data_IF_881135526213
#
_entry.id   IF_881135526213
#
_cell.length_a   1.000
_cell.length_b   1.000
_cell.length_c   1.000
_cell.angle_alpha   90.00
_cell.angle_beta   90.00
_cell.angle_gamma   90.00
#
_symmetry.space_group_name_H-M   'P 1'
#
loop_
_entity.id
_entity.type
_entity.pdbx_description
1 polymer ?
#
# COMPACT_ATOMS: atom_id res chain seq x y z
N UNK A 1 20.73 -38.01 5.95
CA UNK A 1 19.38 -37.83 5.66
C UNK A 1 18.36 -37.77 6.92
N UNK A 2 18.70 -38.80 7.93
CA UNK A 2 17.98 -38.40 9.19
C UNK A 2 17.81 -37.15 9.93
N UNK A 3 19.31 -36.49 10.04
CA UNK A 3 19.24 -34.76 10.85
C UNK A 3 18.50 -33.98 9.77
N UNK A 4 18.71 -33.77 8.30
CA UNK A 4 17.66 -33.18 7.28
C UNK A 4 16.38 -33.49 7.42
N UNK A 5 15.93 -34.12 8.09
CA UNK A 5 14.38 -34.92 8.26
C UNK A 5 13.92 -34.24 9.80
N UNK A 6 14.86 -34.24 10.46
CA UNK A 6 14.59 -33.81 12.09
C UNK A 6 14.27 -31.78 11.54
N UNK A 7 15.85 -31.64 11.02
CA UNK A 7 16.03 -30.25 10.90
C UNK A 7 14.17 -29.70 10.17
N UNK A 8 13.85 -29.91 9.40
CA UNK A 8 12.65 -29.87 8.42
C UNK A 8 11.41 -29.90 9.64
N UNK A 9 11.31 -31.28 10.11
CA UNK A 9 10.27 -31.45 11.19
C UNK A 9 9.86 -30.02 12.40
N UNK A 10 11.18 -30.06 12.47
CA UNK A 10 11.19 -28.75 13.83
C UNK A 10 11.14 -27.54 12.86
N UNK A 11 11.58 -26.89 11.66
CA UNK A 11 11.35 -25.83 10.78
C UNK A 11 9.96 -25.63 10.46
N UNK A 12 9.02 -26.28 10.39
CA UNK A 12 8.00 -26.47 9.87
C UNK A 12 7.29 -26.34 11.15
N UNK A 13 7.28 -27.01 12.34
CA UNK A 13 7.15 -26.55 13.79
C UNK A 13 7.25 -25.17 13.95
N UNK A 14 8.87 -24.63 13.96
CA UNK A 14 8.78 -23.60 14.22
C UNK A 14 8.01 -22.46 13.56
N UNK A 15 8.31 -22.68 12.06
CA UNK A 15 7.34 -21.86 10.94
C UNK A 15 5.76 -21.45 11.31
N UNK A 16 5.04 -22.50 12.11
CA UNK A 16 3.99 -22.28 12.47
C UNK A 16 3.70 -21.40 13.99
N UNK A 17 4.81 -21.46 14.64
CA UNK A 17 5.00 -20.19 15.71
C UNK A 17 5.45 -19.48 15.19
N UNK A 18 6.32 -18.97 14.16
CA UNK A 18 6.82 -17.27 13.33
C UNK A 18 4.80 -17.21 12.48
N UNK A 19 3.91 -17.92 12.70
CA UNK A 19 2.79 -16.81 11.96
C UNK A 19 1.83 -16.86 13.11
N UNK A 20 2.08 -17.39 14.58
CA UNK A 20 1.69 -16.66 15.44
C UNK A 20 2.46 -14.98 16.05
N UNK A 21 3.66 -15.15 15.64
CA UNK A 21 4.37 -13.74 16.21
C UNK A 21 4.01 -12.77 15.26
N UNK A 22 3.69 -13.15 13.81
CA UNK A 22 3.58 -12.06 12.85
C UNK A 22 2.10 -11.90 13.00
N UNK A 23 1.03 -12.60 13.44
CA UNK A 23 -0.31 -12.33 13.63
C UNK A 23 -0.49 -11.24 14.77
N UNK A 24 0.30 -11.43 15.77
CA UNK A 24 -0.20 -10.68 17.20
C UNK A 24 1.10 -10.21 18.06
N UNK A 25 1.94 -9.71 17.15
CA UNK A 25 3.04 -8.64 17.77
C UNK A 25 2.74 -7.34 17.11
N UNK A 26 1.70 -7.05 15.87
CA UNK A 26 1.36 -5.40 15.69
C UNK A 26 0.32 -5.53 16.33
N UNK A 27 -0.76 -6.17 17.42
CA UNK A 27 -1.68 -5.68 17.56
C UNK A 27 -2.00 -6.33 19.33
N UNK A 28 -0.41 -6.32 19.99
CA UNK A 28 -0.19 -6.23 20.99
C UNK A 28 -0.66 -7.24 21.88
N UNK A 29 -1.33 -8.31 21.02
CA UNK A 29 -1.47 -9.52 22.03
C UNK A 29 -0.69 -10.87 22.49
N UNK A 30 -0.92 -10.99 23.55
CA UNK A 30 -0.38 -12.14 24.68
C UNK A 30 0.48 -13.23 23.27
N UNK A 31 1.72 -14.03 23.40
CA UNK A 31 2.04 -14.83 22.13
C UNK A 31 1.83 -16.35 22.76
N UNK A 32 1.27 -16.24 24.43
CA UNK A 32 1.29 -17.69 24.81
C UNK A 32 -0.06 -18.05 25.55
N UNK A 33 -1.29 -17.16 25.28
CA UNK A 33 -2.89 -17.10 25.53
C UNK A 33 -3.56 -16.16 24.27
N UNK A 34 -4.44 -16.51 23.99
CA UNK A 34 -5.08 -18.24 23.75
C UNK A 34 -4.59 -18.89 22.75
N UNK A 35 -5.27 -19.86 22.64
CA UNK A 35 -4.49 -21.14 21.91
C UNK A 35 -5.38 -20.64 19.78
N UNK A 36 -4.39 -21.06 19.19
CA UNK A 36 -4.79 -20.23 17.83
C UNK A 36 -6.29 -21.22 17.61
N UNK A 37 -6.74 -19.96 17.02
CA UNK A 37 -8.30 -19.41 16.38
C UNK A 37 -8.47 -18.78 14.85
N UNK A 38 -9.36 -19.40 14.41
CA UNK A 38 -9.85 -18.87 13.05
C UNK A 38 -10.01 -17.35 13.11
N UNK A 39 -9.37 -15.94 12.70
CA UNK A 39 -10.16 -14.94 12.72
C UNK A 39 -11.32 -14.75 12.20
N UNK A 40 -12.25 -15.29 11.15
CA UNK A 40 -13.23 -14.55 11.13
C UNK A 40 -14.21 -15.54 11.73
N UNK A 41 -14.09 -17.39 12.39
CA UNK A 41 -15.28 -17.78 12.86
C UNK A 41 -14.75 -18.13 14.75
N UNK A 42 -13.56 -17.36 15.09
CA UNK A 42 -13.47 -17.88 16.27
C UNK A 42 -12.95 -18.77 16.97
N UNK A 43 -14.10 -19.77 16.27
CA UNK A 43 -13.75 -21.27 16.45
C UNK A 43 -12.23 -21.64 16.60
N UNK A 44 -11.26 -22.45 17.86
CA UNK A 44 -10.46 -22.93 18.04
C UNK A 44 -10.18 -23.84 16.72
N UNK A 45 -8.55 -23.86 16.46
CA UNK A 45 -7.97 -24.73 15.60
C UNK A 45 -7.90 -26.28 16.46
N UNK A 46 -8.24 -27.50 15.33
CA UNK A 46 -7.82 -28.72 15.78
C UNK A 46 -5.99 -28.89 15.85
N UNK A 47 -6.00 -30.00 16.60
CA UNK A 47 -4.48 -30.11 16.59
C UNK A 47 -3.92 -30.44 14.82
N UNK A 48 -4.71 -31.56 14.27
CA UNK A 48 -4.72 -31.57 13.14
C UNK A 48 -4.91 -31.04 11.69
N UNK A 49 -5.65 -29.49 12.12
CA UNK A 49 -5.29 -28.66 11.49
C UNK A 49 -4.69 -27.55 11.38
N UNK A 50 -3.23 -27.73 12.45
CA UNK A 50 -2.44 -26.85 12.78
C UNK A 50 -0.74 -27.98 12.70
N UNK A 51 -1.10 -28.71 11.33
CA UNK A 51 -0.35 -29.28 10.61
C UNK A 51 0.61 -28.52 9.86
N UNK A 52 1.93 -27.98 9.53
CA UNK A 52 2.01 -26.76 8.98
C UNK A 52 2.23 -27.50 7.72
N UNK A 53 2.07 -26.71 6.22
CA UNK A 53 1.84 -26.92 4.76
C UNK A 53 0.88 -28.25 4.45
N UNK A 54 0.71 -29.42 4.99
CA UNK A 54 -0.29 -29.86 5.08
C UNK A 54 -1.51 -29.96 5.14
N UNK A 55 -1.89 -29.49 6.36
CA UNK A 55 -3.08 -29.05 6.73
C UNK A 55 -3.66 -27.93 5.66
N UNK A 56 -2.86 -26.75 5.35
CA UNK A 56 -2.80 -25.90 4.05
C UNK A 56 -2.95 -26.45 2.73
N UNK A 57 -2.69 -27.43 2.70
CA UNK A 57 -3.04 -27.94 0.88
C UNK A 57 -4.40 -28.93 1.04
N UNK A 58 -4.35 -29.26 2.08
CA UNK A 58 -6.04 -30.45 1.86
C UNK A 58 -6.67 -29.25 2.31
N UNK A 59 -6.75 -28.42 2.88
CA UNK A 59 -8.12 -27.81 3.09
C UNK A 59 -8.13 -26.80 1.80
N UNK A 60 -7.20 -26.43 0.89
CA UNK A 60 -7.24 -25.67 0.01
C UNK A 60 -7.21 -24.41 0.55
N UNK A 61 -6.01 -24.08 1.27
CA UNK A 61 -6.40 -22.47 1.76
C UNK A 61 -7.44 -21.87 2.22
N UNK A 62 -8.49 -22.75 2.69
CA UNK A 62 -9.42 -22.32 3.53
C UNK A 62 -9.84 -22.85 5.23
N UNK A 63 -10.11 -22.07 5.86
CA UNK A 63 -10.86 -22.39 7.61
C UNK A 63 -11.49 -24.16 6.96
N UNK A 64 -11.69 -24.85 7.83
CA UNK A 64 -12.55 -26.15 7.87
C UNK A 64 -13.92 -25.74 8.05
N UNK A 65 -14.51 -24.79 8.89
CA UNK A 65 -15.68 -24.38 9.92
C UNK A 65 -16.10 -23.45 8.89
N UNK A 66 -15.90 -22.10 8.71
CA UNK A 66 -16.66 -21.26 8.09
C UNK A 66 -15.98 -21.27 6.44
N UNK A 67 -15.19 -21.45 5.95
CA UNK A 67 -14.77 -21.75 4.99
C UNK A 67 -13.66 -20.32 4.31
N UNK A 68 -13.78 -18.84 4.88
CA UNK A 68 -12.66 -18.10 4.80
C UNK A 68 -11.24 -18.38 4.60
N UNK A 69 -10.65 -18.15 3.64
CA UNK A 69 -9.51 -18.25 3.23
C UNK A 69 -8.89 -17.98 3.91
N UNK A 70 -7.73 -18.58 4.03
CA UNK A 70 -6.55 -18.33 4.88
C UNK A 70 -5.38 -17.55 4.15
N UNK A 71 -4.84 -16.59 4.19
CA UNK A 71 -3.35 -15.48 3.36
C UNK A 71 -2.61 -16.95 3.05
N UNK A 72 -1.88 -16.61 2.34
CA UNK A 72 -0.85 -17.07 1.30
C UNK A 72 0.26 -17.16 1.91
N UNK A 73 0.63 -16.19 2.69
CA UNK A 73 1.80 -16.12 3.67
C UNK A 73 2.09 -17.14 4.67
N UNK A 74 0.78 -17.42 5.58
CA UNK A 74 0.90 -18.54 6.43
C UNK A 74 1.67 -19.74 5.67
N UNK A 75 1.24 -20.12 4.24
CA UNK A 75 2.12 -21.04 3.71
C UNK A 75 3.26 -20.87 3.49
N UNK A 76 3.49 -19.89 3.10
CA UNK A 76 5.03 -19.33 2.84
C UNK A 76 6.11 -19.11 4.01
N UNK A 77 5.96 -18.83 4.64
CA UNK A 77 6.03 -18.68 6.16
C UNK A 77 6.79 -20.36 6.91
N UNK A 78 5.71 -20.92 6.58
CA UNK A 78 5.50 -22.41 7.19
C UNK A 78 6.86 -23.13 6.16
N UNK A 79 7.05 -22.70 4.79
CA UNK A 79 7.67 -23.43 3.70
C UNK A 79 9.76 -22.92 3.69
N UNK A 80 9.45 -21.26 4.00
CA UNK A 80 10.70 -20.50 4.18
C UNK A 80 11.16 -21.03 5.18
N UNK A 81 10.40 -20.93 6.23
CA UNK A 81 11.35 -21.30 7.69
C UNK A 81 12.09 -23.28 7.54
N UNK A 82 11.48 -24.19 7.09
CA UNK A 82 12.17 -25.03 7.07
C UNK A 82 13.46 -25.14 6.36
N UNK A 83 13.19 -24.18 4.87
CA UNK A 83 13.99 -23.97 3.68
C UNK A 83 15.37 -23.47 4.11
N UNK A 84 15.67 -22.44 4.91
CA UNK A 84 16.09 -21.61 5.64
C UNK A 84 17.02 -22.26 6.41
N UNK A 85 16.33 -23.10 7.23
CA UNK A 85 17.18 -24.01 8.10
C UNK A 85 17.84 -25.30 7.45
N UNK A 86 17.56 -25.64 6.38
CA UNK A 86 18.38 -26.84 5.56
C UNK A 86 19.35 -25.99 4.83
N UNK A 87 19.60 -24.96 5.03
CA UNK A 87 20.49 -24.02 3.39
C UNK A 87 20.93 -23.72 4.71
N UNK A 88 21.21 -23.53 5.46
CA UNK A 88 21.84 -23.25 7.32
C UNK A 88 22.70 -24.15 7.78
N UNK A 89 22.15 -25.67 8.01
CA UNK A 89 22.64 -26.83 8.19
C UNK A 89 23.97 -27.07 6.89
N UNK A 90 23.42 -27.54 5.74
CA UNK A 90 24.29 -27.81 4.68
C UNK A 90 25.87 -26.89 4.68
N UNK A 91 25.47 -25.64 5.16
CA UNK A 91 26.54 -24.69 5.19
C UNK A 91 27.21 -24.82 6.20
N UNK A 92 27.09 -24.47 7.84
CA UNK A 92 26.93 -24.44 8.80
C UNK A 92 27.45 -25.97 9.66
N UNK A 93 26.36 -26.74 9.09
CA UNK A 93 26.16 -28.06 10.54
C UNK A 93 25.34 -27.85 11.35
N UNK A 94 25.98 -28.73 12.28
CA UNK A 94 25.59 -28.63 13.32
C UNK A 94 26.52 -28.17 14.35
N UNK A 95 26.46 -26.34 13.95
CA UNK A 95 27.44 -25.87 14.99
C UNK A 95 26.93 -25.21 15.84
N UNK A 96 27.43 -24.36 16.82
CA UNK A 96 26.69 -22.96 17.27
C UNK A 96 26.45 -21.89 16.55
N UNK A 97 27.30 -21.56 15.45
CA UNK A 97 26.85 -21.19 14.69
C UNK A 97 25.21 -20.86 13.47
N UNK A 98 25.07 -22.35 13.30
CA UNK A 98 23.75 -22.90 12.88
C UNK A 98 22.63 -22.26 13.73
N UNK A 99 22.36 -22.54 14.96
CA UNK A 99 21.35 -22.22 16.19
C UNK A 99 21.08 -20.59 15.91
N UNK A 100 22.63 -19.93 16.00
CA UNK A 100 22.57 -18.46 15.85
C UNK A 100 22.08 -18.20 14.51
N UNK A 101 22.18 -18.45 13.36
CA UNK A 101 21.61 -18.32 12.35
C UNK A 101 20.06 -18.38 11.82
N UNK A 102 19.97 -19.53 12.62
CA UNK A 102 18.19 -19.77 12.39
C UNK A 102 17.54 -18.88 13.67
N UNK A 103 18.00 -18.49 14.64
CA UNK A 103 17.27 -17.06 15.21
C UNK A 103 17.22 -15.94 14.05
N UNK A 104 18.43 -15.62 13.98
CA UNK A 104 18.67 -14.33 13.02
C UNK A 104 17.76 -14.62 12.17
N UNK A 105 17.58 -15.61 10.97
CA UNK A 105 16.62 -15.68 9.81
C UNK A 105 15.76 -16.13 10.35
N UNK A 106 14.84 -16.71 11.43
CA UNK A 106 13.45 -16.69 11.81
C UNK A 106 13.07 -14.81 12.48
N UNK A 107 13.87 -14.10 13.07
CA UNK A 107 13.73 -12.71 13.31
C UNK A 107 13.47 -12.02 11.54
N UNK A 108 14.50 -12.24 10.73
CA UNK A 108 14.15 -11.77 9.52
C UNK A 108 12.96 -11.98 8.92
N UNK A 109 12.88 -12.94 8.81
CA UNK A 109 11.26 -13.50 8.07
C UNK A 109 9.75 -13.04 9.10
N UNK A 110 10.25 -13.16 10.08
CA UNK A 110 9.37 -12.33 11.02
C UNK A 110 8.98 -10.97 10.41
N UNK A 111 10.02 -10.24 10.58
CA UNK A 111 10.02 -8.88 11.04
C UNK A 111 9.45 -8.15 9.13
N UNK A 112 10.17 -9.03 7.69
CA UNK A 112 9.74 -8.88 6.46
C UNK A 112 8.01 -9.25 6.60
N UNK A 113 7.84 -10.60 7.29
CA UNK A 113 6.00 -10.59 6.70
C UNK A 113 5.40 -9.63 7.59
N UNK A 114 5.94 -9.07 8.98
CA UNK A 114 5.03 -7.60 9.39
C UNK A 114 5.43 -6.43 8.67
N UNK A 115 6.40 -6.34 8.42
CA UNK A 115 6.31 -4.88 7.69
C UNK A 115 5.54 -5.05 6.00
N UNK A 116 5.62 -6.21 5.59
CA UNK A 116 4.70 -6.39 4.41
C UNK A 116 3.25 -6.44 4.76
N UNK A 117 2.40 -6.29 5.87
CA UNK A 117 1.66 -6.38 6.18
C UNK A 117 1.26 -5.16 7.02
N UNK A 118 2.06 -4.43 7.63
CA UNK A 118 1.71 -3.14 8.34
C UNK A 118 2.30 -1.96 8.57
N UNK A 119 3.71 -2.39 7.57
CA UNK A 119 4.56 -1.41 7.33
C UNK A 119 5.06 -0.70 8.29
N UNK A 120 5.54 -1.52 9.22
CA UNK A 120 5.94 -1.14 10.80
C UNK A 120 7.18 -2.91 11.04
N UNK A 121 7.83 -1.98 11.73
CA UNK A 121 9.05 -2.93 12.18
C UNK A 121 8.90 -3.09 13.87
N UNK A 122 8.61 -3.79 14.62
CA UNK A 122 8.80 -3.94 16.29
C UNK A 122 10.00 -3.94 16.82
N UNK A 123 10.07 -3.22 18.28
CA UNK A 123 10.77 -3.20 18.85
C UNK A 123 11.18 -4.11 20.06
N UNK A 124 10.18 -5.15 19.93
CA UNK A 124 10.07 -6.15 20.43
C UNK A 124 11.15 -7.29 20.01
N UNK A 125 11.03 -7.26 18.52
CA UNK A 125 12.15 -8.11 18.29
C UNK A 125 13.59 -7.43 17.65
N UNK A 126 13.82 -6.14 17.09
CA UNK A 126 14.64 -5.81 16.51
C UNK A 126 15.89 -5.41 17.93
N UNK A 127 15.43 -5.15 19.36
CA UNK A 127 16.09 -4.57 19.88
C UNK A 127 16.49 -5.92 20.81
N UNK A 128 16.04 -7.04 20.81
CA UNK A 128 16.45 -8.30 21.51
C UNK A 128 17.11 -8.70 20.98
N UNK A 129 16.86 -8.60 19.39
CA UNK A 129 17.49 -9.58 18.31
C UNK A 129 19.34 -8.97 18.22
N UNK A 130 19.31 -7.39 18.11
CA UNK A 130 20.70 -6.89 18.45
C UNK A 130 21.37 -6.59 19.49
N UNK A 131 20.72 -6.85 20.84
CA UNK A 131 21.31 -7.33 22.22
C UNK A 131 22.20 -9.04 21.78
N UNK A 132 21.40 -9.91 21.24
CA UNK A 132 21.58 -11.06 21.11
C UNK A 132 22.63 -11.18 20.27
N UNK A 133 22.51 -10.59 18.90
CA UNK A 133 24.09 -10.26 17.71
C UNK A 133 25.10 -9.94 18.47
N UNK A 134 24.61 -9.23 19.24
CA UNK A 134 25.87 -8.27 19.93
C UNK A 134 26.59 -9.14 21.06
N UNK A 135 25.91 -9.96 21.23
CA UNK A 135 26.37 -11.13 22.46
C UNK A 135 26.32 -12.09 21.66
N UNK A 136 26.23 -12.35 20.69
CA UNK A 136 26.55 -13.54 19.68
C UNK A 136 28.49 -13.30 19.12
N UNK A 137 28.52 -11.75 18.49
CA UNK A 137 29.72 -11.41 18.40
C UNK A 137 31.35 -12.01 19.18
N UNK A 138 30.75 -12.48 20.59
CA UNK A 138 31.71 -12.81 21.38
C UNK A 138 32.23 -14.40 21.21
N UNK A 139 31.49 -15.03 20.57
CA UNK A 139 31.66 -16.42 20.46
C UNK A 139 31.86 -16.45 18.94
N UNK A 140 31.97 -15.98 18.63
CA UNK A 140 32.29 -16.02 16.53
C UNK A 140 33.73 -15.67 16.37
N UNK A 141 34.46 -16.61 15.71
CA UNK A 141 35.70 -16.28 15.25
C UNK A 141 36.09 -15.03 14.12
N UNK A 142 34.98 -15.08 13.40
CA UNK A 142 35.09 -14.55 11.90
C UNK A 142 34.60 -13.11 12.36
N UNK A 143 34.14 -12.71 13.37
CA UNK A 143 33.50 -11.04 13.80
C UNK A 143 33.96 -10.70 14.93
N UNK A 144 34.45 -9.71 15.47
CA UNK A 144 34.67 -9.17 16.52
C UNK A 144 34.15 -8.57 17.44
N UNK A 145 33.45 -8.19 18.66
CA UNK A 145 32.36 -6.97 18.62
C UNK A 145 32.64 -5.62 18.28
N UNK A 146 34.12 -5.34 17.88
CA UNK A 146 34.26 -3.83 17.66
C UNK A 146 33.59 -3.72 15.82
N UNK A 147 34.17 -5.26 14.98
CA UNK A 147 33.38 -5.17 13.65
C UNK A 147 31.76 -5.43 13.70
N UNK A 148 30.91 -6.19 14.90
CA UNK A 148 29.61 -5.89 14.86
C UNK A 148 29.24 -4.30 15.02
N UNK A 149 29.47 -4.06 16.19
CA UNK A 149 29.28 -2.33 16.18
C UNK A 149 29.67 -1.51 15.32
N UNK A 150 31.10 -1.69 14.83
CA UNK A 150 31.42 -0.89 13.06
C UNK A 150 30.18 -1.44 12.40
N UNK A 151 29.43 -2.65 12.06
CA UNK A 151 28.77 -3.02 11.03
C UNK A 151 26.97 -2.66 11.01
N UNK A 152 26.85 -2.57 12.85
CA UNK A 152 26.00 -1.87 13.29
C UNK A 152 25.81 -0.51 12.91
N UNK A 153 26.44 0.94 13.23
CA UNK A 153 26.80 1.73 13.10
C UNK A 153 26.86 2.04 11.36
N UNK A 154 27.60 1.18 10.80
CA UNK A 154 27.76 1.45 8.97
C UNK A 154 26.22 1.45 8.46
N UNK A 155 25.39 0.33 8.76
CA UNK A 155 23.97 0.05 8.07
C UNK A 155 22.94 1.07 9.00
N UNK A 156 22.85 1.29 10.28
CA UNK A 156 22.22 2.44 10.42
C UNK A 156 22.23 3.70 10.07
N UNK A 157 23.85 3.87 10.20
CA UNK A 157 24.14 5.90 9.93
C UNK A 157 24.25 6.20 8.50
N UNK A 158 24.55 5.05 7.40
CA UNK A 158 24.53 4.96 6.41
C UNK A 158 22.89 5.27 6.00
N UNK A 159 22.05 4.59 6.36
CA UNK A 159 20.67 4.98 6.34
C UNK A 159 20.33 6.70 6.76
N UNK A 160 20.76 7.07 8.05
CA UNK A 160 20.44 8.17 8.42
C UNK A 160 21.20 9.34 7.86
N UNK A 161 22.24 8.84 7.39
CA UNK A 161 23.36 9.66 6.83
C UNK A 161 21.71 10.30 5.50
N UNK A 162 21.54 9.31 4.55
CA UNK A 162 20.71 9.29 3.49
C UNK A 162 19.35 10.17 3.71
N UNK A 163 18.81 9.81 5.11
CA UNK A 163 17.67 10.61 5.91
C UNK A 163 17.70 12.25 5.52
N UNK A 164 19.29 12.06 6.66
CA UNK A 164 19.36 13.27 6.80
C UNK A 164 19.50 14.36 5.60
N UNK A 165 20.44 14.03 4.65
CA UNK A 165 20.85 14.85 3.32
C UNK A 165 19.66 14.69 2.87
N UNK A 166 18.12 13.73 2.92
CA UNK A 166 17.12 14.43 1.84
C UNK A 166 16.50 15.37 2.66
N UNK A 167 16.11 14.94 3.71
CA UNK A 167 15.53 16.00 4.86
C UNK A 167 16.49 17.09 4.93
N UNK A 168 17.62 18.06 4.96
CA UNK A 168 18.11 19.35 4.38
C UNK A 168 17.56 19.15 3.21
N UNK A 169 17.84 18.48 2.15
CA UNK A 169 17.48 19.60 0.82
C UNK A 169 15.54 19.52 0.74
N UNK A 170 15.09 18.63 0.83
CA UNK A 170 13.32 18.21 0.88
C UNK A 170 12.53 18.89 1.51
N UNK A 171 13.87 18.69 2.92
CA UNK A 171 11.93 19.05 4.16
C UNK A 171 11.51 18.53 5.09
N UNK A 172 11.59 17.27 4.38
CA UNK A 172 10.41 16.54 4.08
C UNK A 172 10.99 14.82 5.02
N UNK A 173 10.11 14.23 5.57
CA UNK A 173 10.62 13.10 6.03
C UNK A 173 10.75 12.02 4.67
N UNK A 174 11.77 11.37 4.45
CA UNK A 174 11.82 10.48 3.18
C UNK A 174 12.45 9.09 3.50
N UNK A 175 12.38 8.62 4.92
CA UNK A 175 12.66 7.05 5.32
C UNK A 175 12.57 6.71 6.80
N UNK A 176 11.45 5.19 7.02
CA UNK A 176 10.88 5.26 8.62
C UNK A 176 12.57 5.11 8.88
N UNK A 177 12.12 5.22 10.47
CA UNK A 177 12.93 4.67 11.13
C UNK A 177 13.26 3.16 11.90
N UNK A 178 11.93 3.04 11.59
CA UNK A 178 12.01 0.87 11.74
C UNK A 178 13.40 0.63 10.55
N UNK A 179 13.57 1.08 9.51
CA UNK A 179 14.62 0.60 8.96
C UNK A 179 15.91 1.14 9.10
N UNK A 180 15.99 1.91 10.20
CA UNK A 180 17.21 2.09 10.41
C UNK A 180 17.77 1.19 11.81
N UNK A 181 16.38 0.71 12.34
CA UNK A 181 16.43 -0.07 13.77
C UNK A 181 16.80 -1.48 12.81
N UNK A 182 16.43 -1.96 12.33
CA UNK A 182 16.40 -3.25 11.41
C UNK A 182 18.32 -3.37 11.27
N UNK A 183 18.68 -2.18 10.21
CA UNK A 183 19.70 -2.33 10.24
C UNK A 183 21.20 -1.96 11.28
N UNK A 184 20.65 -1.56 12.32
CA UNK A 184 21.32 -1.98 13.56
C UNK A 184 21.43 -3.27 13.75
N UNK A 185 20.38 -4.01 14.12
CA UNK A 185 20.44 -5.84 14.58
C UNK A 185 20.97 -6.24 12.83
N UNK A 186 20.71 -6.14 11.45
CA UNK A 186 21.71 -6.92 10.52
C UNK A 186 23.10 -6.12 10.39
N UNK A 187 23.46 -5.40 10.81
CA UNK A 187 24.80 -4.51 11.08
C UNK A 187 25.44 -5.43 12.20
N UNK A 188 24.86 -5.55 13.24
CA UNK A 188 25.44 -6.14 14.20
C UNK A 188 25.56 -7.87 14.16
N UNK A 189 24.96 -8.14 13.48
CA UNK A 189 24.55 -9.92 13.08
C UNK A 189 25.95 -10.23 11.63
N UNK A 190 26.03 -9.25 10.64
CA UNK A 190 26.57 -9.76 9.40
C UNK A 190 28.17 -8.71 9.47
N UNK A 191 28.06 -7.91 9.95
CA UNK A 191 29.14 -7.01 10.18
C UNK A 191 29.34 -6.28 8.70
N UNK A 192 29.90 -5.50 8.87
CA UNK A 192 29.54 -3.43 7.29
C UNK A 192 30.14 -4.23 6.19
N UNK A 193 30.97 -4.95 5.82
CA UNK A 193 30.92 -5.52 4.22
C UNK A 193 29.68 -6.11 3.76
N UNK A 194 29.03 -7.27 5.07
CA UNK A 194 27.68 -7.88 4.42
C UNK A 194 26.60 -6.55 4.46
N UNK A 195 26.40 -6.04 5.98
CA UNK A 195 25.39 -4.70 6.06
C UNK A 195 25.39 -3.55 4.15
N UNK A 196 26.75 -3.50 3.83
CA UNK A 196 26.14 -3.04 2.89
C UNK A 196 25.84 -3.45 1.48
N UNK A 197 26.40 -5.03 1.41
CA UNK A 197 25.77 -5.76 0.33
C UNK A 197 24.03 -5.88 0.33
N UNK A 198 23.71 -6.10 1.94
CA UNK A 198 22.89 -5.89 1.47
C UNK A 198 21.57 -5.16 1.58
N UNK A 199 22.06 -4.17 1.75
CA UNK A 199 21.29 -2.52 1.34
C UNK A 199 21.44 -2.27 -0.09
N UNK A 200 22.74 -2.68 -0.78
CA UNK A 200 22.83 -3.05 -2.39
C UNK A 200 21.32 -3.45 -3.04
N UNK A 201 21.76 -5.16 -2.43
CA UNK A 201 20.52 -5.72 -2.93
C UNK A 201 19.44 -6.19 -2.67
N UNK A 202 19.09 -5.25 -1.57
CA UNK A 202 17.51 -4.90 -1.07
C UNK A 202 17.35 -4.01 -1.29
N UNK A 203 17.58 -3.12 -1.95
CA UNK A 203 17.34 -1.88 -2.79
C UNK A 203 17.18 -2.08 -4.46
N UNK A 204 17.68 -3.05 -4.95
CA UNK A 204 17.61 -3.88 -6.55
C UNK A 204 16.21 -4.62 -6.66
N UNK A 205 15.97 -5.23 -5.24
CA UNK A 205 14.79 -5.97 -5.09
C UNK A 205 13.55 -5.10 -5.06
N UNK A 206 13.87 -4.09 -4.06
CA UNK A 206 12.49 -3.45 -3.55
C UNK A 206 12.13 -2.38 -5.13
N UNK A 207 13.08 -2.14 -5.96
CA UNK A 207 12.74 -1.41 -7.04
C UNK A 207 12.01 -2.05 -8.06
N UNK A 208 11.89 -3.69 -7.93
CA UNK A 208 11.50 -3.89 -8.94
C UNK A 208 10.06 -4.54 -8.41
N UNK A 209 9.39 -4.21 -7.19
CA UNK A 209 8.15 -4.62 -6.27
C UNK A 209 7.10 -3.58 -6.25
N UNK A 210 7.18 -2.18 -7.27
CA UNK A 210 6.45 -1.67 -7.15
C UNK A 210 5.68 -0.39 -8.11
N UNK A 211 5.91 -1.15 -9.17
CA UNK A 211 5.12 -0.83 -11.03
C UNK A 211 4.31 -1.46 -11.67
N UNK A 212 3.39 -1.47 -10.21
CA UNK A 212 2.20 -2.09 -11.18
C UNK A 212 0.95 -0.90 -10.91
N UNK A 213 0.67 -0.26 -12.21
CA UNK A 213 -1.39 0.72 -12.12
C UNK A 213 -1.82 -0.28 -13.09
N UNK A 214 -3.16 -0.56 -12.83
CA UNK A 214 -3.77 -0.88 -13.88
C UNK A 214 -5.07 0.19 -14.80
N UNK A 215 -5.50 0.05 -15.36
CA UNK A 215 -6.06 1.14 -16.49
C UNK A 215 -7.81 -0.07 -16.82
N UNK A 216 -9.18 0.64 -16.63
CA UNK A 216 -9.40 0.11 -17.36
C UNK A 216 -10.85 1.20 -17.36
N UNK A 217 -11.92 0.29 -18.41
CA UNK A 217 -13.58 0.53 -18.53
C UNK A 217 -14.39 -0.42 -18.64
N UNK A 218 -15.41 0.36 -17.98
CA UNK A 218 -16.75 -0.46 -18.57
C UNK A 218 -17.04 -1.07 -20.04
N UNK A 219 -16.82 0.61 -21.06
CA UNK A 219 -16.56 0.87 -22.53
C UNK A 219 -16.24 -0.53 -23.10
N UNK A 220 -17.37 -0.45 -24.32
CA UNK A 220 -17.20 -2.01 -25.44
C UNK A 220 -16.82 -1.45 -26.73
N UNK A 221 -16.73 0.19 -26.47
CA UNK A 221 -16.17 0.46 -28.38
C UNK A 221 -14.50 0.90 -28.45
N UNK A 222 -14.81 0.60 -30.02
CA UNK A 222 -13.08 1.22 -30.64
C UNK A 222 -13.03 2.72 -29.72
N UNK A 223 -11.81 2.57 -29.26
CA UNK A 223 -10.74 3.36 -28.47
C UNK A 223 -11.43 3.88 -26.93
N UNK A 224 -12.11 3.15 -26.22
CA UNK A 224 -12.54 3.77 -24.83
C UNK A 224 -11.59 3.98 -23.78
N UNK A 225 -9.90 3.24 -24.65
CA UNK A 225 -8.86 3.27 -23.65
C UNK A 225 -7.71 3.61 -24.78
N UNK A 226 -7.45 4.90 -24.74
CA UNK A 226 -6.14 5.57 -26.14
C UNK A 226 -5.19 5.81 -25.79
N UNK A 227 -3.97 5.14 -25.91
CA UNK A 227 -2.83 5.48 -25.14
C UNK A 227 -1.56 6.28 -26.20
N UNK A 228 -2.07 7.88 -26.16
CA UNK A 228 -0.95 8.46 -27.01
C UNK A 228 0.68 8.02 -26.91
N UNK A 229 1.17 8.52 -27.89
CA UNK A 229 2.49 7.98 -28.34
C UNK A 229 3.41 8.31 -27.29
N UNK A 230 4.34 7.15 -26.47
CA UNK A 230 5.13 7.44 -25.37
C UNK A 230 4.54 7.19 -24.14
N UNK A 231 3.01 6.77 -24.17
CA UNK A 231 2.29 6.87 -22.85
C UNK A 231 2.70 5.25 -22.54
N UNK A 232 3.15 4.83 -21.36
CA UNK A 232 3.21 3.81 -20.52
C UNK A 232 2.45 3.36 -19.37
N UNK A 233 1.48 1.89 -19.52
CA UNK A 233 0.43 1.62 -18.49
C UNK A 233 1.88 0.54 -17.98
N UNK A 234 2.26 0.69 -16.54
CA UNK A 234 2.72 -0.32 -16.09
C UNK A 234 2.07 -1.31 -15.65
N UNK A 235 1.25 -2.12 -16.53
CA UNK A 235 -0.03 -2.75 -15.74
C UNK A 235 -0.78 -3.63 -16.83
N UNK A 236 -2.11 -4.24 -15.81
CA UNK A 236 -2.77 -4.96 -16.61
C UNK A 236 -3.54 -3.55 -17.41
N UNK A 237 -4.25 -3.77 -18.53
CA UNK A 237 -5.77 -2.89 -19.21
C UNK A 237 -7.42 -3.72 -19.17
N UNK A 238 -8.04 -3.41 -18.81
CA UNK A 238 -8.69 -3.88 -19.08
C UNK A 238 -10.58 -3.04 -19.71
N UNK A 239 -11.10 -4.18 -20.77
CA UNK A 239 -12.24 -3.66 -21.50
C UNK A 239 -13.42 -4.01 -21.33
N UNK A 240 -14.42 -3.33 -21.57
CA UNK A 240 -16.00 -3.97 -20.97
C UNK A 240 -16.12 -5.08 -21.26
N UNK A 241 -16.86 -5.15 -20.69
CA UNK A 241 -17.54 -7.30 -20.67
C UNK A 241 -18.00 -7.17 -22.10
N UNK A 242 -17.59 -8.68 -22.30
CA UNK A 242 -17.63 -9.23 -24.10
C UNK A 242 -17.39 -8.97 -24.50
N UNK A 243 -16.29 -7.56 -24.95
CA UNK A 243 -15.44 -6.88 -26.08
C UNK A 243 -14.29 -7.50 -25.86
N UNK A 244 -13.56 -7.13 -27.46
CA UNK A 244 -12.02 -7.60 -27.88
C UNK A 244 -11.38 -6.73 -27.08
N UNK A 245 -10.55 -7.04 -27.00
CA UNK A 245 -9.23 -5.91 -25.76
C UNK A 245 -8.57 -5.16 -26.90
N UNK A 246 -8.18 -6.27 -27.99
CA UNK A 246 -7.52 -5.33 -28.87
C UNK A 246 -7.96 -4.71 -29.61
N UNK A 247 -9.50 -4.72 -29.84
CA UNK A 247 -9.91 -3.60 -30.66
C UNK A 247 -10.40 -2.49 -29.90
N UNK A 248 -11.12 -2.70 -27.92
CA UNK A 248 -10.68 -1.00 -27.44
C UNK A 248 -10.23 -0.84 -26.95
N UNK A 249 -8.85 -0.83 -26.83
CA UNK A 249 -7.41 -0.78 -26.58
C UNK A 249 -6.43 -0.27 -27.35
N UNK A 250 -6.81 1.02 -27.88
CA UNK A 250 -5.66 1.36 -28.66
C UNK A 250 -4.31 2.09 -28.41
N UNK A 251 -3.22 1.45 -28.23
CA UNK A 251 -1.52 1.88 -28.77
C UNK A 251 -1.26 2.87 -30.10
N UNK A 252 -1.23 4.14 -29.69
CA UNK A 252 -0.25 4.35 -30.70
C UNK A 252 0.96 4.53 -30.63
N UNK A 253 2.08 4.59 -31.79
CA UNK A 253 3.20 4.90 -31.92
C UNK A 253 4.05 3.64 -31.00
N UNK A 254 4.48 4.06 -29.99
CA UNK A 254 5.87 3.42 -29.18
C UNK A 254 5.20 3.40 -27.86
N UNK A 255 4.05 3.36 -27.71
CA UNK A 255 3.26 3.48 -26.32
C UNK A 255 2.84 1.92 -26.18
N UNK A 256 3.01 1.32 -24.61
CA UNK A 256 3.15 0.20 -24.28
C UNK A 256 2.61 -0.06 -22.84
N UNK A 257 1.81 -1.17 -22.86
CA UNK A 257 0.99 -1.70 -21.70
C UNK A 257 1.93 -2.61 -21.48
N UNK A 258 2.74 -2.99 -20.20
CA UNK A 258 3.44 -3.54 -20.03
C UNK A 258 3.11 -5.67 -19.14
N UNK A 259 1.52 -5.12 -18.19
CA UNK A 259 0.69 -6.32 -18.46
C UNK A 259 -0.20 -7.06 -19.56
N UNK A 260 -1.03 -7.35 -19.20
CA UNK A 260 -2.31 -7.91 -20.17
C UNK A 260 -3.47 -7.67 -20.60
N UNK A 261 -3.79 -7.36 -21.93
CA UNK A 261 -4.82 -6.28 -22.37
C UNK A 261 -6.06 -8.34 -21.95
N UNK A 262 -7.12 -7.47 -21.30
CA UNK A 262 -8.59 -8.17 -20.99
C UNK A 262 -9.33 -7.76 -20.98
N UNK A 263 -10.65 -8.49 -21.33
CA UNK A 263 -12.06 -7.98 -20.90
C UNK A 263 -12.33 -8.46 -19.32
N UNK A 264 -13.48 -7.02 -19.11
CA UNK A 264 -14.04 -7.50 -17.94
C UNK A 264 -15.16 -8.47 -17.61
N UNK A 265 -15.02 -9.68 -16.66
CA UNK A 265 -15.80 -10.77 -16.72
C UNK A 265 -17.63 -10.31 -16.60
N UNK A 266 -17.64 -8.66 -15.58
CA UNK A 266 -18.77 -8.31 -15.98
C UNK A 266 -18.96 -7.17 -15.66
N UNK A 267 -19.83 -5.94 -15.77
CA UNK A 267 -19.98 -4.72 -16.10
C UNK A 267 -19.31 -4.08 -14.24
N UNK A 268 -18.24 -3.07 -14.37
CA UNK A 268 -18.38 -3.07 -12.65
C UNK A 268 -19.37 -1.50 -12.99
N UNK A 269 -20.39 -1.75 -11.60
CA UNK A 269 -21.06 -0.51 -11.16
C UNK A 269 -20.60 0.53 -10.76
N UNK A 270 -20.93 1.30 -10.56
CA UNK A 270 -20.75 2.74 -10.43
C UNK A 270 -21.51 3.10 -9.12
N UNK A 271 -21.37 3.16 -7.78
CA UNK A 271 -22.56 3.45 -6.79
C UNK A 271 -23.03 4.50 -6.58
N UNK A 272 -23.91 5.55 -6.66
CA UNK A 272 -24.22 7.44 -6.32
C UNK A 272 -23.63 6.95 -5.11
N UNK A 273 -23.10 8.38 -5.06
CA UNK A 273 -22.56 8.98 -4.06
C UNK A 273 -23.39 9.95 -3.22
N UNK A 274 -23.68 9.55 -2.01
CA UNK A 274 -24.85 10.32 -0.91
C UNK A 274 -23.94 11.18 0.13
N UNK A 275 -24.19 12.56 0.12
CA UNK A 275 -23.35 12.86 1.72
C UNK A 275 -24.27 12.97 2.71
N UNK A 276 -23.63 12.65 4.03
CA UNK A 276 -23.82 12.62 5.21
C UNK A 276 -24.84 13.91 5.59
N UNK A 277 -26.45 13.08 5.86
CA UNK A 277 -27.95 13.95 5.96
C UNK A 277 -27.21 14.93 7.27
N UNK A 278 -26.63 15.08 8.07
CA UNK A 278 -26.66 15.56 9.55
C UNK A 278 -25.58 16.77 9.53
N UNK A 279 -25.02 17.60 8.14
CA UNK A 279 -23.69 18.11 7.75
C UNK A 279 -24.42 19.67 7.80
N UNK A 280 -24.11 20.37 9.05
CA UNK A 280 -24.87 21.83 9.10
C UNK A 280 -24.39 22.43 7.98
N UNK A 281 -25.42 23.77 7.94
CA UNK A 281 -25.45 24.54 6.88
C UNK A 281 -24.28 25.59 7.58
N UNK A 282 -22.90 25.70 6.67
CA UNK A 282 -21.86 26.71 6.67
C UNK A 282 -22.58 27.59 5.87
N UNK A 283 -22.80 28.18 4.82
CA UNK A 283 -23.45 29.20 4.00
C UNK A 283 -21.82 29.12 2.24
N UNK A 284 -21.44 30.56 2.34
CA UNK A 284 -20.48 30.30 1.44
C UNK A 284 -18.21 30.52 2.04
N UNK A 285 -18.03 30.32 1.68
CA UNK A 285 -16.44 29.99 2.21
C UNK A 285 -15.63 31.36 1.28
N UNK A 286 -15.63 31.81 1.44
CA UNK A 286 -14.56 32.89 0.61
C UNK A 286 -13.66 32.66 1.17
N UNK A 287 -12.47 33.06 0.73
CA UNK A 287 -10.98 33.50 0.59
C UNK A 287 -10.69 34.54 -0.15
N UNK A 288 -9.72 35.88 -0.07
CA UNK A 288 -9.50 36.87 -0.99
C UNK A 288 -7.56 37.27 -0.60
N UNK A 289 -7.56 37.91 -0.49
CA UNK A 289 -6.16 38.76 -1.08
C UNK A 289 -4.93 38.38 0.50
N UNK A 290 -4.31 37.07 -0.10
CA UNK A 290 -3.17 36.60 1.14
C UNK A 290 -4.43 36.26 2.59
N UNK A 291 -5.23 35.98 2.18
CA UNK A 291 -6.38 35.63 3.88
C UNK A 291 -5.70 34.04 3.80
N UNK A 292 -5.81 33.90 5.26
CA UNK A 292 -5.44 32.57 5.47
C UNK A 292 -6.59 32.14 6.67
N UNK A 293 -7.03 31.02 6.07
CA UNK A 293 -8.28 30.11 7.02
C UNK A 293 -7.86 28.59 7.32
N UNK A 294 -8.86 28.81 8.40
CA UNK A 294 -8.79 27.37 8.75
C UNK A 294 -10.16 26.37 9.02
N UNK A 295 -10.26 25.29 8.93
CA UNK A 295 -11.90 24.48 8.55
C UNK A 295 -10.79 23.17 9.64
N UNK A 296 -11.56 23.45 10.97
CA UNK A 296 -11.73 22.13 11.85
C UNK A 296 -13.22 21.53 12.18
N UNK A 297 -14.14 21.92 11.25
CA UNK A 297 -15.42 21.36 12.00
C UNK A 297 -15.80 20.72 10.51
N UNK A 298 -16.83 19.76 10.26
CA UNK A 298 -17.22 19.36 8.68
C UNK A 298 -18.91 20.29 8.81
N UNK A 299 -19.04 20.32 7.57
CA UNK A 299 -20.37 21.01 7.06
C UNK A 299 -20.64 21.14 5.26
N UNK A 300 -21.59 21.87 4.93
CA UNK A 300 -22.43 21.73 4.31
C UNK A 300 -21.75 23.50 3.76
N UNK A 301 -21.89 23.46 2.08
CA UNK A 301 -21.20 25.01 1.39
C UNK A 301 -21.98 25.46 -0.12
N UNK A 302 -22.06 26.38 -0.03
CA UNK A 302 -23.04 26.54 -0.98
C UNK A 302 -22.11 26.82 -1.61
N UNK A 303 -20.83 27.36 -1.28
CA UNK A 303 -19.92 27.50 -2.38
C UNK A 303 -18.46 27.53 -1.57
N UNK A 304 -17.24 27.16 -2.54
CA UNK A 304 -16.34 27.22 -2.09
C UNK A 304 -15.05 27.74 -2.52
N UNK A 305 -14.62 29.51 -2.48
CA UNK A 305 -14.14 29.75 -3.23
C UNK A 305 -12.67 30.10 -2.94
N UNK A 306 -11.45 30.10 -3.17
CA UNK A 306 -9.98 30.54 -2.85
C UNK A 306 -9.53 31.38 -3.96
N UNK A 307 -9.50 32.90 -3.61
CA UNK A 307 -8.56 33.96 -4.77
C UNK A 307 -7.31 34.17 -4.12
N UNK A 308 -6.92 34.57 -5.14
CA UNK A 308 -5.84 36.11 -4.53
C UNK A 308 -4.72 35.51 -3.49
N UNK A 309 -3.46 34.19 -3.59
CA UNK A 309 -2.92 34.00 -2.89
C UNK A 309 -3.28 33.31 -1.53
N UNK A 310 -4.33 32.99 -1.13
CA UNK A 310 -5.29 32.74 -0.03
C UNK A 310 -4.98 31.09 -0.12
N UNK A 311 -4.56 31.23 1.38
CA UNK A 311 -4.16 29.75 2.14
C UNK A 311 -5.40 29.01 2.94
N UNK A 312 -6.45 28.05 3.04
CA UNK A 312 -6.66 27.13 3.96
C UNK A 312 -6.57 25.94 4.57
N UNK A 313 -6.30 26.22 5.68
CA UNK A 313 -5.95 24.60 6.14
C UNK A 313 -6.93 23.57 7.27
N UNK A 314 -6.99 22.27 6.88
CA UNK A 314 -8.01 21.51 7.90
C UNK A 314 -7.04 20.93 8.43
N UNK A 315 -7.37 21.27 10.05
CA UNK A 315 -6.89 20.69 10.93
C UNK A 315 -7.45 19.59 11.82
N UNK A 316 -8.82 19.15 11.23
CA UNK A 316 -9.18 17.85 11.78
C UNK A 316 -9.59 17.50 11.04
N UNK A 317 -10.32 15.52 11.51
CA UNK A 317 -10.79 15.00 10.66
C UNK A 317 -12.58 15.85 10.25
N UNK A 318 -12.59 16.06 8.87
CA UNK A 318 -14.25 16.77 8.19
C UNK A 318 -14.29 16.07 7.25
N UNK A 319 -15.53 16.38 7.21
CA UNK A 319 -16.58 16.03 5.79
C UNK A 319 -17.05 17.43 5.49
N UNK A 320 -16.62 17.51 3.93
CA UNK A 320 -16.79 18.71 3.67
C UNK A 320 -17.84 18.27 2.18
N UNK A 321 -19.11 19.30 2.22
CA UNK A 321 -20.01 18.68 1.12
C UNK A 321 -20.52 20.39 0.59
N UNK A 322 -19.92 20.23 -0.77
CA UNK A 322 -19.85 21.45 -1.61
C UNK A 322 -20.91 21.79 -2.71
N UNK A 323 -22.39 22.28 -2.48
CA UNK A 323 -23.34 22.40 -2.74
C UNK A 323 -23.45 22.60 -4.47
N UNK A 324 -22.72 23.96 -4.40
CA UNK A 324 -22.58 24.84 -5.62
C UNK A 324 -20.71 25.09 -5.74
N UNK A 325 -20.41 26.20 -6.33
CA UNK A 325 -19.01 25.94 -6.90
C UNK A 325 -17.67 25.64 -5.83
N UNK A 326 -17.12 25.01 -6.06
CA UNK A 326 -15.65 24.79 -5.81
C UNK A 326 -14.76 25.24 -6.81
N UNK A 327 -14.07 26.40 -6.46
CA UNK A 327 -13.12 27.46 -7.19
C UNK A 327 -11.91 27.54 -6.89
N UNK A 328 -10.79 27.26 -6.90
CA UNK A 328 -9.35 27.52 -6.85
C UNK A 328 -8.39 28.78 -7.71
N UNK A 329 -8.34 29.53 -7.73
CA UNK A 329 -7.44 30.39 -8.36
C UNK A 329 -6.43 31.22 -8.15
N UNK A 330 -5.25 31.87 -9.12
CA UNK A 330 -4.83 32.66 -8.34
C UNK A 330 -3.62 32.46 -7.47
N UNK A 331 -2.55 31.32 -7.66
CA UNK A 331 -1.77 30.31 -6.69
C UNK A 331 -2.25 29.90 -5.18
N UNK A 332 -3.94 29.68 -4.99
CA UNK A 332 -4.10 29.47 -3.78
C UNK A 332 -3.98 28.16 -3.31
N UNK A 333 -3.56 27.98 -1.53
CA UNK A 333 -3.48 26.71 -1.39
C UNK A 333 -4.52 25.84 -0.29
N UNK A 334 -5.03 24.72 -0.61
CA UNK A 334 -5.96 23.82 0.28
C UNK A 334 -5.31 22.85 1.13
N UNK A 335 -4.62 23.30 2.52
CA UNK A 335 -3.45 22.36 2.89
C UNK A 335 -4.29 21.20 3.78
N UNK A 336 -3.87 20.09 3.58
CA UNK A 336 -4.70 19.20 4.81
C UNK A 336 -3.66 18.60 5.44
N UNK A 337 -3.91 18.89 7.10
CA UNK A 337 -2.78 18.71 7.74
C UNK A 337 -2.51 17.16 7.85
N UNK A 338 -1.04 16.92 8.67
CA UNK A 338 -0.67 15.44 8.77
C UNK A 338 -1.35 14.82 9.66
N UNK A 339 -1.72 13.70 9.51
CA UNK A 339 -2.60 12.75 10.35
C UNK A 339 -3.79 12.80 10.55
N UNK A 340 -4.83 13.47 9.57
CA UNK A 340 -6.05 14.20 9.39
C UNK A 340 -7.06 13.34 8.30
N UNK A 341 -7.97 12.77 8.54
CA UNK A 341 -8.96 12.45 7.40
C UNK A 341 -9.71 13.43 6.80
N UNK A 342 -9.85 13.90 5.48
CA UNK A 342 -10.59 14.75 4.89
C UNK A 342 -11.53 13.87 3.71
N UNK A 343 -13.02 13.96 3.77
CA UNK A 343 -13.95 13.92 2.90
C UNK A 343 -14.40 15.22 2.16
N UNK A 344 -14.64 15.86 0.73
CA UNK A 344 -15.19 16.18 0.41
C UNK A 344 -15.52 15.36 -0.76
N UNK A 345 -17.33 15.95 -0.54
CA UNK A 345 -18.67 15.88 -1.25
C UNK A 345 -18.78 17.12 -2.58
N UNK A 346 -18.46 16.22 -3.46
CA UNK A 346 -19.20 17.72 -4.96
C UNK A 346 -20.91 17.48 -5.16
N UNK A 347 -21.28 19.00 -5.40
CA UNK A 347 -22.40 18.55 -5.62
C UNK A 347 -22.51 19.62 -7.33
N UNK A 348 -21.62 20.68 -7.30
CA UNK A 348 -22.14 21.70 -8.34
C UNK A 348 -20.73 21.36 -9.19
N UNK A 349 -20.11 22.53 -8.88
CA UNK A 349 -19.02 22.66 -10.23
C UNK A 349 -17.30 22.07 -9.78
N UNK A 350 -16.54 21.93 -10.13
CA UNK A 350 -14.91 22.10 -9.79
C UNK A 350 -14.47 22.51 -10.23
N UNK A 351 -12.97 23.71 -10.19
CA UNK A 351 -12.24 24.56 -11.05
C UNK A 351 -10.92 24.90 -10.22
N UNK A 352 -10.09 24.35 -10.59
CA UNK A 352 -8.48 24.28 -9.89
C UNK A 352 -7.77 24.77 -11.27
N UNK A 353 -7.14 26.14 -10.92
CA UNK A 353 -6.14 26.75 -12.00
C UNK A 353 -5.42 28.01 -11.28
N UNK A 354 -4.92 28.09 -12.28
CA UNK A 354 -3.52 29.52 -11.96
C UNK A 354 -2.69 29.25 -11.15
N UNK A 355 -1.67 27.46 -10.88
CA UNK A 355 -0.88 27.25 -10.35
C UNK A 355 -1.27 26.52 -8.33
N UNK A 356 -2.64 26.75 -8.41
CA UNK A 356 -3.34 26.42 -7.54
C UNK A 356 -2.90 25.14 -6.60
N UNK A 357 -3.22 24.74 -5.06
CA UNK A 357 -2.40 23.61 -5.15
C UNK A 357 -3.84 23.11 -3.91
N UNK A 358 -3.68 21.76 -3.85
CA UNK A 358 -4.15 20.87 -2.63
C UNK A 358 -3.07 20.22 -2.70
N UNK A 359 -2.90 20.70 -1.50
CA UNK A 359 -1.22 19.05 -0.76
C UNK A 359 -1.85 18.84 0.75
N UNK A 360 -2.15 17.34 0.15
CA UNK A 360 -1.73 16.51 1.56
C UNK A 360 -0.87 16.27 1.78
N UNK A 361 -0.69 17.00 3.72
CA UNK A 361 0.72 17.47 4.06
C UNK A 361 1.08 15.77 4.49
N UNK A 362 0.25 14.84 4.52
CA UNK A 362 0.44 13.08 4.90
C UNK A 362 1.07 12.54 3.80
N UNK A 363 1.10 12.96 2.90
CA UNK A 363 1.19 12.13 1.12
C UNK A 363 0.86 10.49 1.06
N UNK A 364 -0.27 10.68 2.44
CA UNK A 364 -1.06 8.99 2.10
C UNK A 364 -2.21 9.48 1.58
N UNK A 365 -2.47 8.94 0.47
CA UNK A 365 -3.92 8.67 -0.31
C UNK A 365 -4.86 8.25 0.41
N UNK A 366 -4.76 7.87 1.15
CA UNK A 366 -6.03 7.31 2.00
C UNK A 366 -6.69 8.38 2.82
N UNK A 367 -5.78 9.43 3.32
CA UNK A 367 -6.81 10.36 4.30
C UNK A 367 -7.29 11.23 3.38
N UNK A 368 -7.59 11.60 2.19
CA UNK A 368 -8.06 12.48 1.36
C UNK A 368 -8.83 12.11 0.30
N UNK A 369 -10.52 12.01 0.71
CA UNK A 369 -11.12 11.72 -0.53
C UNK A 369 -11.85 13.00 -1.18
N UNK A 370 -12.01 12.84 -2.66
CA UNK A 370 -13.06 13.57 -3.64
C UNK A 370 -13.91 12.99 -3.94
N UNK A 371 -15.30 13.20 -3.22
CA UNK A 371 -16.59 12.58 -4.10
C UNK A 371 -17.47 13.47 -4.61
N UNK A 372 -17.65 12.31 -6.24
CA UNK A 372 -19.12 13.32 -7.03
C UNK A 372 -20.15 12.54 -6.89
N UNK A 373 -21.34 13.77 -5.98
CA UNK A 373 -22.48 13.56 -5.66
C UNK A 373 -23.30 12.40 -7.17
N UNK A 374 -24.61 12.40 -7.59
CA UNK A 374 -24.90 12.47 -8.83
C UNK A 374 -25.77 13.36 -9.57
N UNK A 375 -25.07 14.88 -8.96
CA UNK A 375 -25.44 16.19 -9.52
C UNK A 375 -23.96 16.80 -10.10
N UNK A 376 -23.02 16.12 -9.34
CA UNK A 376 -21.51 16.36 -10.33
C UNK A 376 -20.95 15.41 -11.25
N UNK A 377 -21.90 16.23 -12.60
CA UNK A 377 -21.64 15.40 -13.85
C UNK A 377 -21.21 16.78 -15.12
N UNK A 378 -20.46 17.75 -14.34
CA UNK A 378 -19.77 18.42 -14.95
C UNK A 378 -18.25 18.13 -15.65
N UNK A 379 -17.47 18.85 -15.62
CA UNK A 379 -15.81 18.97 -16.19
C UNK A 379 -15.23 19.19 -14.53
N UNK A 380 -14.29 17.89 -14.17
CA UNK A 380 -13.26 18.33 -13.62
C UNK A 380 -12.09 18.63 -13.73
N UNK A 381 -11.89 20.32 -14.12
CA UNK A 381 -10.05 20.57 -14.39
C UNK A 381 -9.18 20.61 -13.65
N UNK A 382 -8.23 19.81 -13.78
CA UNK A 382 -7.17 19.95 -12.96
C UNK A 382 -6.12 20.68 -13.56
N UNK A 383 -5.50 21.50 -13.07
CA UNK A 383 -3.71 22.40 -13.32
C UNK A 383 -3.30 22.72 -12.36
N UNK A 384 -2.35 22.05 -11.49
CA UNK A 384 -1.47 22.56 -10.39
C UNK A 384 0.02 22.25 -10.69
N UNK A 385 0.83 22.82 -10.29
CA UNK A 385 1.97 22.43 -9.84
C UNK A 385 2.49 22.20 -9.07
N UNK A 386 1.74 21.09 -8.07
CA UNK A 386 1.99 20.17 -6.86
C UNK A 386 1.53 18.89 -7.14
N UNK A 387 2.32 17.78 -6.71
CA UNK A 387 1.97 16.90 -6.75
C UNK A 387 0.34 16.56 -5.75
N UNK A 388 -0.14 15.81 -6.34
CA UNK A 388 -1.17 15.34 -5.74
C UNK A 388 -1.60 13.87 -4.77
N UNK A 389 -1.69 13.65 -3.89
CA UNK A 389 -2.48 12.75 -2.63
C UNK A 389 -3.32 12.37 -2.22
N UNK A 390 -4.21 11.48 -2.90
CA UNK A 390 -5.81 11.17 -2.50
C UNK A 390 -6.38 10.69 -3.52
N UNK A 391 -7.67 10.28 -3.17
CA UNK A 391 -8.62 9.31 -3.97
C UNK A 391 -9.69 9.87 -4.93
N UNK A 392 -10.20 9.65 -5.99
CA UNK A 392 -11.22 10.90 -6.80
C UNK A 392 -11.94 9.86 -7.26
N UNK A 393 -13.32 10.21 -6.43
CA UNK A 393 -14.53 9.12 -7.46
C UNK A 393 -15.21 10.19 -7.43
N UNK A 394 -15.61 10.27 -8.88
CA UNK A 394 -16.50 11.14 -9.51
C UNK A 394 -17.39 10.27 -10.85
N UNK A 395 -18.22 9.39 -10.89
CA UNK A 395 -18.33 8.66 -11.63
C UNK A 395 -19.28 9.00 -13.18
N UNK A 396 -19.84 10.38 -12.50
CA UNK A 396 -20.74 10.97 -14.20
C UNK A 396 -19.91 12.12 -14.51
N UNK A 397 -18.68 12.59 -14.13
CA UNK A 397 -18.44 13.60 -14.43
C UNK A 397 -16.96 13.71 -15.58
N UNK A 398 -16.68 14.27 -16.13
CA UNK A 398 -15.61 14.22 -16.68
C UNK A 398 -14.36 14.96 -16.35
N UNK A 399 -13.22 14.27 -16.20
CA UNK A 399 -11.97 14.39 -15.39
C UNK A 399 -11.08 14.99 -16.70
N UNK A 400 -10.33 16.22 -16.44
CA UNK A 400 -9.39 16.82 -17.52
C UNK A 400 -7.87 17.12 -16.52
N UNK A 401 -7.13 16.36 -16.71
CA UNK A 401 -6.08 16.72 -15.85
C UNK A 401 -4.61 16.73 -16.72
N UNK A 402 -4.79 18.40 -16.83
CA UNK A 402 -3.44 18.95 -17.34
C UNK A 402 -2.45 19.82 -16.16
N UNK A 403 -1.85 19.01 -15.10
CA UNK A 403 -0.74 19.46 -14.44
C UNK A 403 0.38 18.91 -14.81
N UNK A 404 1.27 19.42 -14.69
CA UNK A 404 2.57 19.10 -15.05
C UNK A 404 3.27 17.89 -13.47
N UNK A 405 2.69 18.30 -12.57
CA UNK A 405 2.99 17.17 -11.10
C UNK A 405 2.30 15.78 -10.96
N UNK A 406 2.59 15.10 -10.36
CA UNK A 406 2.49 13.74 -10.09
C UNK A 406 1.17 13.68 -9.53
N UNK A 407 0.23 12.39 -9.55
CA UNK A 407 -1.01 11.56 -9.11
C UNK A 407 -0.43 10.77 -8.45
N UNK A 408 -0.81 10.95 -7.17
CA UNK A 408 -1.01 9.57 -6.16
C UNK A 408 -2.01 9.12 -5.47
N UNK A 409 -2.67 8.18 -6.42
CA UNK A 409 -3.80 7.45 -5.80
C UNK A 409 -4.98 6.56 -6.70
N UNK A 410 -6.28 7.36 -6.52
CA UNK A 410 -6.89 6.51 -7.60
C UNK A 410 -7.89 7.71 -8.38
N UNK A 411 -8.00 7.27 -9.46
CA UNK A 411 -9.54 8.09 -10.29
C UNK A 411 -10.61 7.15 -10.42
N UNK A 412 -11.44 7.73 -10.54
CA UNK A 412 -13.16 7.08 -11.24
C UNK A 412 -13.90 8.19 -11.90
N UNK A 413 -14.08 8.06 -13.04
CA UNK A 413 -14.81 9.22 -13.88
C UNK A 413 -15.35 8.47 -15.20
N UNK A 414 -16.30 9.87 -15.54
CA UNK A 414 -16.97 8.90 -16.81
C UNK A 414 -16.02 8.99 -17.53
N UNK A 415 -15.63 10.12 -18.02
CA UNK A 415 -14.40 10.49 -18.72
C UNK A 415 -12.80 10.90 -18.08
N UNK A 416 -12.00 9.76 -18.59
CA UNK A 416 -10.53 10.50 -17.90
C UNK A 416 -9.87 11.20 -18.71
N UNK A 417 -9.71 12.17 -18.94
CA UNK A 417 -8.40 12.48 -20.00
C UNK A 417 -7.23 13.29 -19.42
N UNK A 418 -5.84 12.57 -19.71
CA UNK A 418 -4.56 12.86 -19.14
C UNK A 418 -3.56 13.70 -20.21
N UNK A 419 -3.78 14.85 -20.18
CA UNK A 419 -3.03 15.88 -21.32
C UNK A 419 -1.49 16.04 -20.30
N UNK A 420 -0.67 15.15 -19.70
CA UNK A 420 0.14 15.73 -19.16
C UNK A 420 1.66 14.94 -19.48
N UNK A 421 2.94 15.61 -19.24
CA UNK A 421 4.53 14.92 -18.70
C UNK A 421 3.82 14.54 -17.28
N UNK A 422 3.49 14.59 -16.42
CA UNK A 422 3.39 13.60 -15.35
C UNK A 422 3.39 12.55 -15.02
N UNK A 423 3.23 11.83 -14.04
CA UNK A 423 2.89 10.54 -13.54
C UNK A 423 1.74 10.11 -13.05
N UNK A 424 0.93 8.99 -13.42
CA UNK A 424 0.16 8.87 -12.40
C UNK A 424 0.35 7.46 -11.38
N UNK A 425 0.23 7.44 -10.58
CA UNK A 425 0.63 6.38 -9.53
C UNK A 425 -0.42 5.78 -8.55
N UNK A 426 -1.04 4.44 -8.98
CA UNK A 426 -1.87 3.84 -7.76
C UNK A 426 -1.16 3.78 -6.70
N UNK A 427 -1.74 3.86 -6.09
CA UNK A 427 -1.95 3.30 -4.53
C UNK A 427 -2.06 2.27 -3.86
N UNK A 428 -1.47 1.11 -3.77
CA UNK A 428 -1.71 -0.12 -2.87
C UNK A 428 -2.63 0.72 -1.73
N UNK A 429 -2.48 1.35 -1.32
CA UNK A 429 -3.36 1.34 0.37
C UNK A 429 -4.64 1.53 0.45
N UNK A 430 -5.14 2.14 -0.91
CA UNK A 430 -6.60 2.26 -1.50
C UNK A 430 -7.07 1.25 -1.40
N UNK A 431 -6.87 0.08 -1.60
CA UNK A 431 -7.07 -1.73 -1.88
C UNK A 431 -7.60 -1.52 -0.64
N UNK A 432 -7.42 -1.11 0.66
CA UNK A 432 -7.70 -1.67 2.23
C UNK A 432 -8.68 -0.83 2.20
N UNK A 433 -8.88 0.53 1.83
CA UNK A 433 -9.95 1.27 2.34
C UNK A 433 -11.00 1.09 1.92
N UNK A 434 -12.05 0.62 3.13
CA UNK A 434 -13.43 0.26 3.39
C UNK A 434 -14.09 1.24 4.27
N UNK A 435 -15.46 1.45 3.99
CA UNK A 435 -16.31 2.54 4.33
C UNK A 435 -17.46 2.14 4.57
N UNK A 436 -17.79 2.04 6.08
CA UNK A 436 -19.10 1.93 5.88
C UNK A 436 -20.39 2.41 5.68
N UNK A 437 -20.46 3.53 5.00
CA UNK A 437 -21.34 4.42 3.96
C UNK A 437 -21.22 4.32 2.23
N UNK A 438 -20.19 3.01 2.20
CA UNK A 438 -20.17 2.51 0.83
C UNK A 438 -19.84 1.40 1.13
N UNK A 439 -20.30 0.26 0.92
CA UNK A 439 -19.88 -0.97 0.96
C UNK A 439 -18.72 -1.87 0.03
N UNK A 440 -18.70 -1.36 -1.44
CA UNK A 440 -17.94 -1.39 -2.24
C UNK A 440 -17.39 -0.50 -3.10
N UNK A 441 -15.95 0.39 -2.97
CA UNK A 441 -15.18 1.17 -3.86
C UNK A 441 -14.84 -0.18 -4.71
N UNK A 442 -14.94 0.06 -6.33
CA UNK A 442 -14.94 -0.60 -7.36
C UNK A 442 -13.59 -0.77 -7.33
N UNK A 443 -12.48 0.16 -7.35
CA UNK A 443 -11.19 -0.11 -7.35
C UNK A 443 -10.08 -0.62 -6.83
N UNK A 444 -10.61 -1.25 -5.24
CA UNK A 444 -9.78 -2.20 -4.69
C UNK A 444 -9.56 -3.54 -5.99
N UNK A 445 -8.63 -3.65 -6.36
CA UNK A 445 -7.90 -4.50 -7.25
C UNK A 445 -7.71 -5.29 -6.50
N UNK A 446 -7.88 -5.95 -5.92
CA UNK A 446 -7.04 -7.02 -4.41
C UNK A 446 -6.60 -8.60 -4.74
N UNK A 447 -7.20 -8.84 -6.05
CA UNK A 447 -6.40 -10.20 -6.47
C UNK A 447 -7.37 -10.87 -7.71
N UNK A 448 -6.49 -11.38 -8.97
CA UNK A 448 -6.84 -12.11 -10.09
C UNK A 448 -7.19 -13.57 -9.65
N UNK A 449 -8.01 -14.04 -9.73
CA UNK A 449 -8.25 -15.67 -9.95
C UNK A 449 -8.84 -16.30 -11.19
N UNK A 450 -8.24 -17.28 -12.10
CA UNK A 450 -8.74 -17.94 -13.08
C UNK A 450 -9.69 -19.08 -12.12
N UNK A 451 -11.26 -18.90 -13.01
CA UNK A 451 -12.30 -20.18 -12.69
C UNK A 451 -12.44 -21.04 -13.97
N UNK A 452 -11.48 -22.18 -14.16
CA UNK A 452 -12.32 -22.90 -14.92
C UNK A 452 -13.32 -22.96 -15.18
N UNK A 453 -13.96 -23.03 -16.64
CA UNK A 453 -15.33 -22.90 -16.39
C UNK A 453 -16.29 -24.53 -16.19
N UNK A 454 -17.56 -24.25 -15.86
CA UNK A 454 -18.10 -25.78 -15.83
C UNK A 454 -18.09 -26.63 -17.33
N UNK A 455 -17.90 -27.95 -16.73
CA UNK A 455 -17.68 -28.82 -18.00
C UNK A 455 -19.12 -29.48 -18.10
N UNK A 456 -19.55 -28.98 -19.30
CA UNK A 456 -20.78 -30.03 -19.02
C UNK A 456 -20.35 -31.75 -19.33
N UNK A 457 -21.54 -31.74 -18.82
CA UNK A 457 -21.89 -33.29 -19.24
C UNK A 457 -23.75 -33.09 -18.76
N UNK A 458 -24.11 -33.10 -20.16
CA UNK A 458 -25.53 -33.72 -20.67
C UNK A 458 -25.40 -34.90 -20.46
N UNK A 459 -26.80 -35.48 -19.94
CA UNK A 459 -27.13 -37.11 -19.89
C UNK A 459 -26.19 -37.68 -18.96
#
# INVERSE_FOLDING_TARGET
MEKIIIIIAFGLAWGSFLNVLIYRIPRDMSIVKPASSCPSCRKKIKIYDNIPVISYLILGGKCRYCKAKIPLSYFLVEILTPLSFVLLYLYYSLSFHFFASCFFASAMIVLGFIDFYHMIIPDEITLPGLVLALAYSFFRDDLNLTQALIGAVTGAGFLLLIYGTYYLVRKKEGLGMGDVTMMLLIGAYLGWQQTLFTLILASFVGANVGIEGNVGTNGTFLGCIDLCPNAKVYGDAYSGPGSDPDSVIITQGNSLIDGEKKSLHEEKTMPSVVPPDDLFDMGDYSLGVGDVGTIDSSGNFTSFVLSNNSVVTITSDVTLYITGDFSMSSNTQLNIADGVNVTIYLGGTFTQDSNSQINNLSQDPTSLLIMGTDSFNGTMTWNSNSDFYGAVYVPRAHVDFRSNSDFYGSITADTFQFNSNAQFHYDLALAGLKRDDMEDLPYGIKSWKEELGPVFIEK
#
